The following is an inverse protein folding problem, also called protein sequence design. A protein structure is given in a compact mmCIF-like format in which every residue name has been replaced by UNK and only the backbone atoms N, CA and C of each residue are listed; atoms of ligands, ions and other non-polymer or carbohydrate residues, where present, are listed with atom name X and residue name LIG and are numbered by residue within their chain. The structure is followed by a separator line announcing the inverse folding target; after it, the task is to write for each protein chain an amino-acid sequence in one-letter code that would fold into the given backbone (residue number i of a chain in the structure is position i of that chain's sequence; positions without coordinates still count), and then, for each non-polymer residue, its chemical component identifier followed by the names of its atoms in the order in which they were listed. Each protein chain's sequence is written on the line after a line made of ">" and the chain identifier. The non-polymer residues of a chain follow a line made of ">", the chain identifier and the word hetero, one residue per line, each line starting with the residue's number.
data_IF_148469723223
#
_entry.id   IF_148469723223
#
_cell.length_a   1.000
_cell.length_b   1.000
_cell.length_c   1.000
_cell.angle_alpha   90.00
_cell.angle_beta   90.00
_cell.angle_gamma   90.00
#
_symmetry.space_group_name_H-M   'P 1'
#
loop_
_entity.id
_entity.type
_entity.pdbx_description
1 polymer ?
#
# COMPACT_ATOMS: atom_id res chain seq x y z
N UNK A 1 -20.72 2.59 -5.77
CA UNK A 1 -19.77 3.29 -5.45
C UNK A 1 -19.19 2.72 -3.84
N UNK A 2 -17.93 1.96 -4.41
CA UNK A 2 -16.99 1.70 -3.44
C UNK A 2 -16.73 2.21 -2.01
N UNK A 3 -17.21 1.87 -0.89
CA UNK A 3 -17.00 2.85 0.60
C UNK A 3 -15.28 2.84 0.89
N UNK A 4 -14.94 4.24 0.41
CA UNK A 4 -13.11 4.17 0.45
C UNK A 4 -13.50 4.06 1.87
N UNK A 5 -11.91 3.60 2.20
CA UNK A 5 -11.37 4.45 3.83
C UNK A 5 -10.90 5.43 4.49
N UNK A 6 -11.60 6.36 5.19
CA UNK A 6 -10.86 7.65 5.44
C UNK A 6 -10.09 6.94 6.35
N UNK A 7 -8.82 7.65 6.13
CA UNK A 7 -7.44 7.49 6.39
C UNK A 7 -7.61 9.25 7.48
N UNK A 8 -6.92 9.69 8.50
CA UNK A 8 -6.45 10.84 9.19
C UNK A 8 -5.32 11.23 8.42
N UNK A 9 -5.59 12.14 8.84
CA UNK A 9 -3.52 13.12 8.49
C UNK A 9 -2.78 12.22 9.86
N UNK A 10 -1.63 11.78 8.58
CA UNK A 10 -0.52 11.38 10.15
C UNK A 10 -0.95 9.98 9.52
N UNK A 11 -2.03 9.17 9.05
CA UNK A 11 -2.05 7.51 8.68
C UNK A 11 -1.25 6.96 8.15
N UNK A 12 -0.74 6.05 8.45
CA UNK A 12 0.13 5.29 7.72
C UNK A 12 -0.06 3.61 7.31
N UNK A 13 -0.51 2.97 6.73
CA UNK A 13 -0.51 1.57 6.59
C UNK A 13 0.08 1.18 5.44
N UNK A 14 0.23 -0.20 5.77
CA UNK A 14 0.89 -1.39 5.03
C UNK A 14 0.08 -1.56 3.79
N UNK A 15 0.05 -1.67 2.50
CA UNK A 15 -0.71 -2.39 1.49
C UNK A 15 -0.18 -3.07 -0.03
N UNK A 16 -0.74 -3.90 -0.29
CA UNK A 16 -0.59 -4.81 -1.42
C UNK A 16 -0.95 -4.60 -2.59
N UNK A 17 -0.97 -4.20 -3.84
CA UNK A 17 -1.85 -3.69 -4.81
C UNK A 17 -1.43 -4.65 -5.93
N UNK A 18 -2.05 -4.91 -6.45
CA UNK A 18 -2.43 -5.56 -7.93
C UNK A 18 -3.63 -6.04 -8.95
N UNK A 19 -3.38 -5.96 -10.57
CA UNK A 19 -4.11 -5.36 -11.54
C UNK A 19 -5.30 -4.44 -11.12
N UNK A 20 -4.34 -3.27 -10.61
CA UNK A 20 -4.71 -2.04 -10.57
C UNK A 20 -6.19 -2.05 -9.07
N UNK A 21 -5.71 -2.39 -8.06
CA UNK A 21 -6.45 -2.45 -7.12
C UNK A 21 -5.87 -3.20 -5.97
N UNK A 22 -6.12 -2.63 -4.77
CA UNK A 22 -5.55 -2.51 -3.07
C UNK A 22 -6.31 -4.36 -2.54
N UNK A 23 -5.31 -4.78 -2.64
CA UNK A 23 -5.78 -6.54 -2.81
C UNK A 23 -5.77 -6.78 -0.58
N UNK A 24 -4.51 -6.45 -0.40
CA UNK A 24 -4.31 -6.26 1.26
C UNK A 24 -3.62 -5.05 1.80
N UNK A 25 -4.54 -4.79 2.57
CA UNK A 25 -3.79 -3.50 3.48
C UNK A 25 -3.85 -4.04 5.25
N UNK A 26 -2.96 -2.97 6.16
CA UNK A 26 -3.24 -3.18 7.46
C UNK A 26 -2.32 -2.10 8.00
N UNK A 27 -3.44 -1.68 9.11
CA UNK A 27 -2.44 -0.34 9.51
C UNK A 27 -1.50 -0.92 10.64
N UNK A 28 -1.26 -1.98 11.25
CA UNK A 28 -0.28 -2.47 11.48
C UNK A 28 1.44 -2.24 11.23
N UNK A 29 1.37 -1.16 11.66
CA UNK A 29 3.07 -0.72 11.16
C UNK A 29 4.34 -1.45 11.91
N UNK A 30 3.73 -2.53 13.13
CA UNK A 30 4.95 -2.91 13.80
C UNK A 30 5.35 -4.31 12.91
N UNK A 31 4.91 -4.50 11.72
CA UNK A 31 4.95 -5.75 10.75
C UNK A 31 6.11 -4.77 9.13
N UNK A 32 7.11 -5.43 9.60
CA UNK A 32 7.93 -5.55 8.33
C UNK A 32 6.76 -5.99 6.91
N UNK A 33 7.37 -5.14 5.68
CA UNK A 33 6.85 -5.68 4.56
C UNK A 33 7.00 -7.36 3.66
N UNK A 34 7.95 -7.39 4.29
CA UNK A 34 8.07 -8.96 4.52
C UNK A 34 6.93 -10.08 4.99
N UNK A 35 6.97 -9.36 6.48
CA UNK A 35 6.11 -10.44 7.19
C UNK A 35 4.81 -9.98 6.74
N UNK A 36 4.13 -8.92 6.50
CA UNK A 36 3.06 -8.63 5.96
C UNK A 36 2.74 -9.31 4.73
N UNK A 37 3.68 -9.40 3.72
CA UNK A 37 3.41 -10.21 2.51
C UNK A 37 3.53 -11.89 3.22
N UNK A 38 3.93 -12.40 3.74
CA UNK A 38 3.95 -13.76 4.21
C UNK A 38 2.58 -14.38 4.61
N UNK A 39 2.24 -13.50 5.70
CA UNK A 39 1.24 -13.43 6.26
C UNK A 39 -0.16 -13.24 5.49
N UNK A 40 -0.56 -12.55 4.60
CA UNK A 40 -1.43 -12.41 4.10
C UNK A 40 -1.22 -12.84 2.69
N UNK A 41 -0.43 -13.34 1.77
CA UNK A 41 -0.39 -14.17 0.54
C UNK A 41 0.55 -15.46 0.55
N UNK A 42 1.51 -15.44 1.90
CA UNK A 42 2.69 -16.29 1.86
C UNK A 42 4.04 -15.95 0.84
N UNK A 43 3.57 -15.19 -0.27
CA UNK A 43 4.76 -15.02 -1.42
C UNK A 43 4.17 -13.53 -1.70
N UNK A 44 4.61 -12.91 -2.27
CA UNK A 44 4.19 -11.78 -3.02
C UNK A 44 4.11 -11.75 -4.62
N UNK A 45 2.86 -12.19 -4.49
CA UNK A 45 2.12 -12.52 -5.73
C UNK A 45 2.53 -11.36 -7.59
N UNK A 46 2.53 -12.59 -8.58
CA UNK A 46 3.55 -11.98 -9.51
C UNK A 46 2.71 -11.10 -9.62
N UNK A 47 3.53 -10.14 -10.53
CA UNK A 47 2.81 -8.69 -11.05
C UNK A 47 1.63 -7.79 -9.44
N UNK A 48 1.90 -8.56 -8.69
CA UNK A 48 1.92 -7.62 -7.13
C UNK A 48 2.86 -6.14 -6.45
N UNK A 49 2.43 -5.35 -6.00
CA UNK A 49 3.36 -4.48 -5.55
C UNK A 49 2.82 -4.27 -4.34
N UNK A 50 4.30 -4.13 -3.75
CA UNK A 50 4.15 -3.31 -1.89
C UNK A 50 4.70 -2.59 -1.55
N UNK A 51 4.00 -2.01 -0.72
CA UNK A 51 4.57 -0.51 -0.21
C UNK A 51 3.97 -0.41 1.02
N UNK A 52 3.68 1.16 1.56
CA UNK A 52 3.02 1.51 2.58
C UNK A 52 2.41 2.73 2.01
N UNK A 53 0.74 3.02 2.33
CA UNK A 53 0.29 4.42 1.82
C UNK A 53 0.01 4.72 3.40
N UNK A 54 0.41 6.56 3.05
CA UNK A 54 0.27 7.97 4.00
C UNK A 54 -0.27 8.33 3.45
N UNK A 55 -1.30 9.20 4.35
CA UNK A 55 -2.10 10.90 4.10
C UNK A 55 -0.82 11.38 4.64
N UNK A 56 -0.63 12.37 4.25
CA UNK A 56 -0.23 13.63 4.41
C UNK A 56 -0.64 14.89 4.32
N UNK A 57 -0.82 15.97 5.28
CA UNK A 57 -1.17 16.91 4.22
C UNK A 57 -2.55 16.72 3.60
N UNK A 58 -3.47 15.93 4.04
CA UNK A 58 -4.41 16.01 2.83
C UNK A 58 -4.27 15.32 1.66
N UNK A 59 -3.05 14.96 1.49
CA UNK A 59 -3.06 13.70 0.36
C UNK A 59 -2.36 12.54 0.51
N UNK A 60 -3.48 11.45 -0.11
CA UNK A 60 -2.80 10.03 -0.11
C UNK A 60 -1.69 9.85 -1.16
N UNK A 61 -0.65 9.16 -0.17
CA UNK A 61 0.05 9.06 -1.48
C UNK A 61 1.23 7.68 -0.91
N UNK A 62 1.50 6.32 -1.89
CA UNK A 62 1.65 5.01 -1.81
C UNK A 62 3.50 5.38 -1.59
N UNK A 63 3.96 4.53 -1.50
CA UNK A 63 5.44 4.76 -1.28
C UNK A 63 6.17 3.27 -1.18
N UNK A 64 6.81 2.94 -1.77
CA UNK A 64 7.41 1.75 -2.68
C UNK A 64 8.61 0.76 -1.43
N UNK A 65 7.93 -0.46 -1.29
CA UNK A 65 9.09 -1.31 -0.40
C UNK A 65 10.38 -1.35 -0.68
N UNK A 66 11.20 -0.94 0.76
CA UNK A 66 12.74 -0.83 0.31
C UNK A 66 13.27 -2.55 0.01
N UNK A 67 12.51 -3.22 0.83
CA UNK A 67 12.89 -4.76 0.50
C UNK A 67 12.41 -5.25 -0.58
N UNK A 68 11.94 -5.35 -1.24
CA UNK A 68 11.04 -5.78 -2.27
C UNK A 68 11.51 -5.34 -3.95
N UNK A 69 12.10 -4.25 -3.83
CA UNK A 69 12.63 -3.35 -4.74
C UNK A 69 13.49 -2.54 -4.98
N UNK A 70 14.30 -2.70 -3.87
CA UNK A 70 15.74 -1.91 -3.49
C UNK A 70 15.82 -0.76 -3.16
N UNK A 71 14.68 0.38 -3.36
CA UNK A 71 14.40 1.69 -2.78
C UNK A 71 13.21 1.79 -2.47
N UNK A 72 13.47 3.32 -1.86
CA UNK A 72 12.22 4.05 -1.47
C UNK A 72 11.33 5.22 -2.18
N UNK A 73 10.92 5.08 -3.25
CA UNK A 73 10.55 5.86 -3.94
C UNK A 73 8.56 5.62 -4.61
N UNK A 74 8.28 6.89 -4.56
CA UNK A 74 6.33 6.89 -4.66
C UNK A 74 6.27 5.25 -5.47
N UNK A 75 4.94 5.20 -5.15
CA UNK A 75 4.51 3.86 -5.87
C UNK A 75 4.22 4.26 -7.44
N UNK A 76 4.28 3.69 -8.58
CA UNK A 76 3.89 3.85 -10.25
C UNK A 76 2.68 4.19 -10.27
N UNK A 77 2.63 4.95 -11.04
CA UNK A 77 1.16 5.66 -11.41
C UNK A 77 -0.35 4.41 -11.35
N UNK A 78 0.03 3.42 -11.88
CA UNK A 78 -1.16 2.69 -11.47
C UNK A 78 -1.48 2.32 -9.88
N UNK A 79 -0.76 2.20 -9.12
CA UNK A 79 -0.49 1.83 -7.40
C UNK A 79 -1.05 3.05 -7.11
N UNK A 80 -0.37 4.32 -7.31
CA UNK A 80 -1.51 5.62 -6.93
C UNK A 80 -2.95 5.42 -7.08
N UNK A 81 -2.83 5.44 -8.77
CA UNK A 81 -4.42 5.38 -9.00
C UNK A 81 -5.32 4.16 -8.27
N UNK A 82 -4.61 3.19 -7.97
CA UNK A 82 -5.56 2.11 -6.98
C UNK A 82 -5.41 2.50 -5.59
N UNK A 83 -5.00 3.06 -4.80
CA UNK A 83 -4.77 3.67 -3.71
C UNK A 83 -5.78 4.62 -3.48
N UNK A 84 -5.87 5.70 -4.28
CA UNK A 84 -6.75 6.65 -4.38
C UNK A 84 -8.45 6.15 -4.56
N UNK A 85 -8.06 5.53 -5.27
CA UNK A 85 -9.70 4.65 -5.38
C UNK A 85 -9.94 4.29 -4.07
N UNK A 86 -8.88 3.37 -3.64
CA UNK A 86 -9.41 2.52 -2.39
C UNK A 86 -9.51 3.31 -1.12
N UNK A 87 -8.99 4.89 -0.74
CA UNK A 87 -8.50 5.23 0.56
C UNK A 87 -8.76 6.79 -0.01
N UNK A 88 -9.43 7.68 1.03
CA UNK A 88 -9.84 9.31 1.30
C UNK A 88 -9.11 9.23 1.90
#
# INVERSE_FOLDING_TARGET
>A
MSEKIKMRDGDTMLIMVKDGAVIHFTPNMGLPHVEFVRRATGELPAGAWVGTVSRLDGKVAAISSKYFFGYQLPGPDWVQAAVRERFE
#
